data_IF_498459818514
#
_entry.id   IF_498459818514
#
_cell.length_a   1.000
_cell.length_b   1.000
_cell.length_c   1.000
_cell.angle_alpha   90.00
_cell.angle_beta   90.00
_cell.angle_gamma   90.00
#
_symmetry.space_group_name_H-M   'P 1'
#
loop_
_entity.id
_entity.type
_entity.pdbx_description
1 polymer ?
#
# COMPACT_ATOMS: atom_id res chain seq x y z
N UNK A 1 -1.60 -13.23 7.58
CA UNK A 1 -1.27 -13.78 6.66
C UNK A 1 -0.52 -15.11 7.01
N UNK A 2 1.05 -14.34 7.42
CA UNK A 2 1.29 -15.67 7.71
C UNK A 2 1.58 -16.41 9.18
N UNK A 3 0.11 -16.29 10.12
CA UNK A 3 -0.41 -17.05 10.86
C UNK A 3 -1.31 -17.73 10.52
N UNK A 4 -2.16 -17.51 9.18
CA UNK A 4 -2.79 -18.15 8.58
C UNK A 4 -2.13 -19.93 8.04
N UNK A 5 -1.36 -19.59 7.70
CA UNK A 5 -0.54 -20.67 7.18
C UNK A 5 -0.26 -21.73 8.17
N UNK A 6 0.37 -21.72 9.36
CA UNK A 6 -0.04 -22.22 10.66
C UNK A 6 -1.05 -23.59 10.54
N UNK A 7 -2.48 -23.31 10.38
CA UNK A 7 -3.77 -23.42 10.22
C UNK A 7 -3.77 -24.45 9.66
N UNK A 8 -2.88 -24.25 8.37
CA UNK A 8 -2.72 -25.32 6.96
C UNK A 8 -1.71 -26.22 7.13
N UNK A 9 -0.63 -26.11 8.34
CA UNK A 9 0.60 -26.97 8.27
C UNK A 9 1.73 -27.13 7.20
N UNK A 10 1.77 -25.50 6.53
CA UNK A 10 2.84 -24.78 6.05
C UNK A 10 3.27 -23.94 6.80
N UNK A 11 3.56 -23.80 7.74
CA UNK A 11 4.18 -22.86 8.29
C UNK A 11 6.12 -23.24 8.83
N UNK A 12 7.10 -22.98 7.39
CA UNK A 12 8.25 -23.25 7.41
C UNK A 12 9.07 -22.17 8.15
N UNK A 13 10.58 -22.32 8.48
CA UNK A 13 11.31 -21.21 8.70
C UNK A 13 11.16 -19.82 7.73
N UNK A 14 10.90 -19.99 6.49
CA UNK A 14 11.00 -19.17 5.99
C UNK A 14 9.69 -18.21 6.87
N UNK A 15 8.45 -18.35 6.96
CA UNK A 15 7.15 -17.39 7.32
C UNK A 15 8.12 -17.12 8.62
N UNK A 16 8.84 -17.94 9.24
CA UNK A 16 9.32 -16.94 10.61
C UNK A 16 10.31 -15.95 10.32
N UNK A 17 10.89 -15.97 9.26
CA UNK A 17 11.71 -14.60 9.00
C UNK A 17 11.05 -13.81 8.13
N UNK A 18 10.05 -13.77 7.73
CA UNK A 18 9.01 -12.96 6.64
C UNK A 18 8.13 -12.11 7.73
N UNK A 19 7.53 -12.91 8.67
CA UNK A 19 6.70 -12.20 9.50
C UNK A 19 7.42 -11.05 10.51
N UNK A 20 8.48 -11.08 11.07
CA UNK A 20 8.64 -9.52 11.98
C UNK A 20 9.47 -8.53 10.89
N UNK A 21 10.32 -9.37 9.56
CA UNK A 21 10.49 -8.36 9.02
C UNK A 21 9.58 -7.32 8.13
N UNK A 22 9.34 -8.21 6.79
CA UNK A 22 8.56 -7.40 5.51
C UNK A 22 7.36 -6.96 6.56
N UNK A 23 6.55 -8.30 7.36
CA UNK A 23 5.05 -8.03 7.53
C UNK A 23 4.99 -7.40 8.86
N UNK A 24 5.73 -6.84 9.23
CA UNK A 24 5.72 -5.67 10.42
C UNK A 24 5.94 -4.22 10.04
N UNK A 25 7.09 -3.88 8.79
CA UNK A 25 7.04 -2.67 7.85
C UNK A 25 5.68 -2.71 6.80
N UNK A 26 5.17 -4.02 6.35
CA UNK A 26 3.73 -3.52 5.52
C UNK A 26 2.88 -2.96 6.40
N UNK A 27 2.78 -3.88 7.95
CA UNK A 27 1.67 -3.03 8.70
C UNK A 27 2.04 -1.63 9.64
N UNK A 28 3.15 -2.08 9.82
CA UNK A 28 3.27 -0.41 10.11
C UNK A 28 2.79 1.17 9.33
N UNK A 29 3.36 0.45 7.72
CA UNK A 29 3.15 1.60 6.91
C UNK A 29 1.47 1.04 6.19
N UNK A 30 0.59 0.58 6.42
CA UNK A 30 -0.52 0.29 6.18
C UNK A 30 -1.03 1.43 7.10
N UNK A 31 -0.99 1.21 8.73
CA UNK A 31 -1.55 1.76 9.84
C UNK A 31 -0.93 3.36 10.10
N UNK A 32 -0.09 3.96 9.53
CA UNK A 32 0.44 5.40 9.08
C UNK A 32 -0.79 5.58 7.97
N UNK A 33 -0.35 5.00 6.83
CA UNK A 33 -1.43 5.51 5.69
C UNK A 33 -2.94 5.69 6.26
N UNK A 34 -3.60 4.53 7.16
CA UNK A 34 -4.74 4.75 7.84
C UNK A 34 -5.05 5.73 8.76
N UNK A 35 -4.36 6.14 8.95
CA UNK A 35 -4.12 7.32 10.53
C UNK A 35 -3.64 8.51 9.97
N UNK A 36 -2.69 8.65 8.38
CA UNK A 36 -2.80 9.85 7.51
C UNK A 36 -4.90 10.16 6.80
N UNK A 37 -5.15 9.34 6.30
CA UNK A 37 -6.06 9.10 5.92
C UNK A 37 -7.36 9.62 6.79
N UNK A 38 -7.09 9.19 8.12
CA UNK A 38 -8.69 9.69 8.91
C UNK A 38 -8.35 10.70 9.39
N UNK A 39 -6.95 11.03 10.00
CA UNK A 39 -6.98 12.67 10.09
C UNK A 39 -7.04 13.84 9.44
N UNK A 40 -6.80 13.25 7.93
CA UNK A 40 -7.44 14.18 6.54
C UNK A 40 -8.99 14.36 6.51
N UNK A 41 -9.49 13.39 6.83
CA UNK A 41 -10.76 13.51 6.91
C UNK A 41 -11.55 13.96 8.29
N UNK A 42 -10.86 13.67 9.16
CA UNK A 42 -11.57 14.21 10.88
C UNK A 42 -11.35 15.90 9.89
N UNK A 43 -10.11 16.49 9.19
CA UNK A 43 -10.20 18.23 9.20
C UNK A 43 -10.88 18.72 8.06
N UNK A 44 -12.19 18.00 7.47
CA UNK A 44 -12.83 18.32 6.89
C UNK A 44 -12.33 18.45 5.32
N UNK A 45 -11.38 18.05 5.09
CA UNK A 45 -10.59 18.25 3.53
C UNK A 45 -11.50 16.75 2.51
N UNK A 46 -10.70 17.20 1.38
CA UNK A 46 -12.08 16.81 0.41
C UNK A 46 -10.57 15.88 0.12
N UNK A 47 -10.59 14.49 0.53
CA UNK A 47 -9.95 13.11 0.47
C UNK A 47 -10.62 12.20 -0.93
N UNK A 48 -9.96 12.63 -2.11
CA UNK A 48 -9.99 11.81 -3.15
C UNK A 48 -10.03 10.04 -2.84
N UNK A 49 -10.63 9.12 -3.79
CA UNK A 49 -10.85 7.95 -3.73
C UNK A 49 -8.99 7.39 -3.96
N UNK A 50 -8.39 8.17 -4.74
CA UNK A 50 -7.08 7.45 -5.12
C UNK A 50 -5.92 6.54 -3.81
N UNK A 51 -6.06 7.31 -2.60
CA UNK A 51 -5.45 6.33 -1.03
C UNK A 51 -6.52 5.50 -0.86
N UNK A 52 -7.26 5.28 -0.89
CA UNK A 52 -8.08 4.21 -0.42
C UNK A 52 -8.08 2.90 -1.70
N UNK A 53 -8.34 3.32 -3.25
CA UNK A 53 -8.27 2.31 -3.88
C UNK A 53 -6.69 1.53 -4.00
N UNK A 54 -5.95 2.84 -3.67
CA UNK A 54 -4.60 2.17 -3.75
C UNK A 54 -4.01 1.20 -2.60
N UNK A 55 -4.32 1.71 -1.08
CA UNK A 55 -4.41 0.88 0.02
C UNK A 55 -5.06 -0.61 -0.10
N UNK A 56 -6.47 -0.64 -0.53
CA UNK A 56 -7.31 -1.79 -1.07
C UNK A 56 -6.02 -2.74 -2.02
N UNK A 57 -5.62 -2.14 -3.14
CA UNK A 57 -5.13 -2.71 -4.11
C UNK A 57 -3.69 -3.30 -3.58
N UNK A 58 -2.79 -2.54 -2.24
CA UNK A 58 -1.50 -3.41 -1.52
C UNK A 58 -2.34 -4.04 -1.06
N UNK A 59 -3.47 -4.11 -0.11
CA UNK A 59 -3.82 -5.47 0.45
C UNK A 59 -4.30 -6.77 -0.17
N UNK A 60 -4.89 -6.54 -1.56
CA UNK A 60 -5.34 -7.80 -2.38
C UNK A 60 -3.80 -8.41 -3.12
N UNK A 61 -2.80 -7.38 -3.37
CA UNK A 61 -1.46 -7.81 -3.37
C UNK A 61 -0.49 -8.98 -2.36
N UNK A 62 -0.98 -7.99 -1.45
CA UNK A 62 -0.37 -8.59 -0.34
C UNK A 62 -0.71 -10.05 0.28
N UNK A 63 -2.29 -10.31 -0.04
CA UNK A 63 -3.17 -11.68 0.00
C UNK A 63 -2.62 -12.38 -0.82
N UNK A 64 -2.46 -11.98 -2.24
CA UNK A 64 -2.11 -12.93 -3.39
C UNK A 64 -0.38 -13.51 -2.94
N UNK A 65 0.65 -12.09 -2.91
CA UNK A 65 1.59 -12.58 -2.31
C UNK A 65 1.50 -14.09 -1.38
N UNK A 66 0.98 -13.56 -0.28
CA UNK A 66 0.80 -14.75 0.83
C UNK A 66 0.39 -15.81 0.55
N UNK A 67 -0.20 -16.19 -0.78
CA UNK A 67 -0.84 -17.62 -1.45
C UNK A 67 0.39 -18.03 -2.01
N UNK A 68 0.58 -17.31 -2.42
CA UNK A 68 1.78 -17.33 -3.85
C UNK A 68 3.43 -17.60 -3.18
N UNK A 69 4.30 -17.33 -2.16
CA UNK A 69 5.24 -17.67 -1.75
C UNK A 69 4.73 -18.53 -1.30
N UNK A 70 6.11 -19.39 -1.56
CA UNK A 70 6.31 -20.94 -1.46
C UNK A 70 6.97 -21.16 0.44
N UNK A 71 6.85 -21.69 0.52
CA UNK A 71 7.52 -22.46 1.91
C UNK A 71 7.85 -23.72 2.04
N UNK A 72 9.03 -24.02 2.52
CA UNK A 72 9.64 -25.41 2.67
C UNK A 72 9.31 -26.16 4.11
N UNK A 73 8.08 -26.67 4.52
CA UNK A 73 7.77 -27.73 5.97
C UNK A 73 8.59 -28.27 5.83
N UNK A 74 9.23 -29.26 5.04
CA UNK A 74 9.53 -30.83 5.08
C UNK A 74 10.75 -31.09 3.66
N UNK A 75 11.19 -30.11 3.52
CA UNK A 75 12.54 -30.42 2.52
C UNK A 75 11.84 -30.11 1.08
N UNK A 76 10.65 -29.54 0.48
CA UNK A 76 9.92 -29.90 -0.51
C UNK A 76 9.12 -28.49 -0.34
N UNK A 77 9.25 -27.30 -1.55
CA UNK A 77 8.93 -26.18 -1.94
C UNK A 77 7.45 -26.01 -1.79
N UNK A 78 6.44 -26.14 -0.98
CA UNK A 78 5.13 -26.42 -1.34
C UNK A 78 3.84 -24.81 -1.45
N UNK A 79 3.61 -23.78 -1.53
CA UNK A 79 2.50 -22.67 -1.68
C UNK A 79 1.39 -23.41 -1.77
N UNK A 80 0.69 -22.80 -0.94
CA UNK A 80 -0.98 -22.78 -0.69
C UNK A 80 -1.56 -22.98 -1.86
N UNK A 81 -1.20 -22.05 -2.87
CA UNK A 81 -1.29 -22.64 -4.75
C UNK A 81 -0.73 -23.88 -5.01
N UNK A 82 -0.08 -23.90 -5.07
CA UNK A 82 0.13 -25.59 -5.26
C UNK A 82 -0.72 -26.63 -4.62
N UNK A 83 -0.92 -26.75 -3.57
CA UNK A 83 -1.88 -27.37 -2.90
C UNK A 83 -3.13 -27.38 -3.20
N UNK A 84 -3.56 -26.26 -3.58
CA UNK A 84 -5.01 -26.27 -4.40
C UNK A 84 -5.44 -26.60 -5.66
N UNK A 85 -4.30 -26.32 -6.53
CA UNK A 85 -4.16 -26.12 -7.89
C UNK A 85 -3.19 -26.94 -8.97
N UNK A 86 -2.78 -27.82 -8.15
CA UNK A 86 -1.80 -29.25 -7.67
C UNK A 86 0.04 -28.41 -7.91
N UNK A 87 0.65 -29.47 -7.91
CA UNK A 87 1.89 -29.64 -8.22
C UNK A 87 2.64 -28.90 -9.13
N UNK A 88 1.78 -28.62 -10.41
CA UNK A 88 2.29 -28.07 -11.50
C UNK A 88 2.17 -26.53 -11.15
N UNK A 89 1.56 -26.16 -10.39
CA UNK A 89 1.46 -24.85 -10.24
C UNK A 89 2.16 -23.84 -9.39
N UNK A 90 3.35 -24.83 -8.85
CA UNK A 90 4.28 -24.23 -8.09
C UNK A 90 5.00 -23.24 -8.68
N UNK A 91 5.51 -23.44 -9.94
CA UNK A 91 6.05 -23.02 -10.94
C UNK A 91 5.79 -21.42 -11.49
N UNK A 92 4.42 -21.35 -11.44
CA UNK A 92 3.66 -20.16 -11.68
C UNK A 92 3.94 -19.40 -10.14
N UNK A 93 3.53 -20.37 -9.16
CA UNK A 93 3.41 -19.78 -7.84
C UNK A 93 4.82 -18.88 -7.35
N UNK A 94 5.99 -19.59 -7.95
CA UNK A 94 7.45 -18.37 -7.72
C UNK A 94 7.63 -17.89 -8.54
N UNK A 95 6.65 -17.55 -10.05
CA UNK A 95 7.17 -16.58 -11.01
C UNK A 95 6.36 -14.99 -10.26
N UNK A 96 5.12 -15.95 -9.65
CA UNK A 96 4.51 -13.99 -9.59
C UNK A 96 4.50 -13.84 -8.01
N UNK A 97 5.17 -14.64 -7.22
CA UNK A 97 5.33 -14.28 -5.78
C UNK A 97 5.75 -13.04 -5.79
N UNK A 98 7.24 -12.72 -6.14
CA UNK A 98 8.13 -11.54 -6.50
C UNK A 98 7.60 -10.17 -6.52
N UNK A 99 6.73 -10.45 -7.94
CA UNK A 99 5.70 -9.13 -9.06
C UNK A 99 4.79 -8.94 -7.87
N UNK A 100 3.98 -9.79 -7.31
CA UNK A 100 2.76 -9.16 -6.31
C UNK A 100 3.62 -8.63 -4.96
N UNK A 101 4.43 -9.03 -4.44
CA UNK A 101 5.45 -8.31 -3.35
C UNK A 101 5.93 -6.93 -3.55
N UNK A 102 6.40 -6.62 -4.50
CA UNK A 102 6.66 -5.03 -5.38
C UNK A 102 5.53 -4.84 -5.06
N UNK A 103 4.71 -4.82 -6.03
CA UNK A 103 3.66 -4.18 -6.45
C UNK A 103 2.92 -3.92 -4.95
N UNK A 104 2.35 -4.75 -4.27
CA UNK A 104 2.08 -4.73 -2.79
C UNK A 104 2.49 -3.16 -2.20
N UNK A 105 3.81 -3.20 -1.82
CA UNK A 105 4.71 -2.37 -1.58
C UNK A 105 4.38 -1.07 -2.55
N UNK A 106 4.67 -0.70 -3.44
CA UNK A 106 4.62 0.16 -4.38
C UNK A 106 3.10 0.55 -4.46
N UNK A 107 2.17 -0.32 -4.22
CA UNK A 107 0.55 0.57 -3.78
C UNK A 107 0.68 0.96 -2.91
N UNK A 108 1.20 0.69 -1.77
CA UNK A 108 1.26 1.11 0.10
C UNK A 108 1.43 2.80 -0.26
N UNK A 109 3.10 2.73 -0.58
CA UNK A 109 3.87 3.23 -1.04
C UNK A 109 2.70 4.95 -1.27
N UNK A 110 2.09 4.81 -2.96
CA UNK A 110 1.14 5.44 -3.66
C UNK A 110 0.17 5.65 -2.87
N UNK A 111 -0.40 4.84 -1.96
CA UNK A 111 -1.33 5.89 -1.08
C UNK A 111 -1.04 5.94 0.35
N UNK A 112 -0.07 6.12 0.78
CA UNK A 112 0.29 6.90 1.70
C UNK A 112 0.93 8.17 0.99
N UNK A 113 1.71 8.65 -0.48
CA UNK A 113 2.02 9.81 -0.97
C UNK A 113 0.35 10.35 -1.31
N UNK A 114 -0.48 10.03 -1.47
CA UNK A 114 -1.50 10.33 -2.18
C UNK A 114 -2.17 11.00 -0.48
N UNK A 115 -2.34 10.15 0.58
CA UNK A 115 -3.04 10.69 1.93
C UNK A 115 -2.08 11.41 2.00
N UNK A 116 -0.62 11.76 2.29
CA UNK A 116 0.39 13.21 2.59
C UNK A 116 -0.31 13.87 1.80
N UNK A 117 -0.25 14.24 0.10
CA UNK A 117 -0.68 15.38 -0.22
C UNK A 117 -2.01 16.07 0.30
N UNK A 118 -3.31 15.26 0.00
CA UNK A 118 -4.03 15.52 0.15
C UNK A 118 -4.07 16.01 1.70
N UNK A 119 -3.12 16.05 2.81
CA UNK A 119 -3.15 16.16 3.76
C UNK A 119 -2.41 17.81 4.01
N UNK A 120 -1.77 17.86 2.65
CA UNK A 120 -1.10 19.49 2.96
C UNK A 120 -1.97 21.03 2.39
N UNK A 121 -1.52 21.73 2.77
CA UNK A 121 -2.56 22.55 2.79
C UNK A 121 -2.14 23.15 0.80
N UNK A 122 -2.91 23.74 0.37
CA UNK A 122 -2.62 24.32 -0.94
C UNK A 122 -1.59 25.30 -0.83
N UNK A 123 -0.72 24.88 -1.48
CA UNK A 123 0.32 26.47 -1.49
C UNK A 123 -0.52 27.68 -2.37
N UNK A 124 -1.10 28.36 -1.83
CA UNK A 124 -1.05 29.21 -2.06
C UNK A 124 0.27 30.40 -2.87
N UNK A 125 -0.08 30.48 -4.18
CA UNK A 125 0.97 31.42 -4.77
C UNK A 125 0.85 32.56 -4.40
N UNK A 126 1.55 33.10 -4.06
CA UNK A 126 1.74 34.65 -3.13
C UNK A 126 1.80 35.44 -4.44
N UNK A 127 2.37 34.92 -4.89
CA UNK A 127 3.03 35.82 -6.71
C UNK A 127 1.47 35.77 -7.85
N UNK A 128 0.64 35.39 -7.33
CA UNK A 128 -0.61 35.69 -7.97
C UNK A 128 -1.67 36.74 -7.05
N UNK A 129 -1.28 36.49 -5.68
CA UNK A 129 -2.09 37.65 -4.93
C UNK A 129 -1.63 39.26 -5.68
N UNK A 130 -0.36 39.05 -5.35
CA UNK A 130 0.37 40.53 -6.00
C UNK A 130 0.20 41.07 -7.24
N UNK A 131 -0.33 39.86 -8.21
CA UNK A 131 -0.41 40.03 -9.43
C UNK A 131 -1.77 40.36 -9.73
N UNK A 132 -3.06 40.22 -8.91
CA UNK A 132 -4.28 40.93 -8.64
C UNK A 132 -4.44 42.10 -7.89
N UNK A 133 -3.59 42.11 -7.01
CA UNK A 133 -3.44 43.33 -6.47
C UNK A 133 -3.04 44.84 -7.10
N UNK A 134 -2.07 44.72 -8.20
CA UNK A 134 -1.53 45.41 -9.03
C UNK A 134 -2.26 45.89 -10.00
N UNK A 135 -3.17 45.08 -10.40
CA UNK A 135 -3.82 45.22 -11.93
C UNK A 135 -5.69 46.05 -11.23
N UNK A 136 -5.60 46.18 -9.84
CA UNK A 136 -6.44 47.28 -9.56
C UNK A 136 -6.45 48.60 -9.50
N UNK A 137 -6.29 49.23 -11.21
CA UNK A 137 -6.15 50.72 -10.97
C UNK A 137 -7.03 51.56 -9.79
N UNK A 138 -6.83 51.68 -9.19
CA UNK A 138 -7.91 52.89 -8.51
C UNK A 138 -7.98 53.97 -9.12
N UNK A 139 -8.55 54.34 -9.90
CA UNK A 139 -9.00 55.37 -10.87
C UNK A 139 -9.43 56.63 -10.19
N UNK A 140 -8.22 57.52 -10.48
CA UNK A 140 -8.10 58.98 -9.08
C UNK A 140 -9.26 59.66 -10.52
N UNK A 141 -9.89 59.64 -10.66
CA UNK A 141 -11.04 60.12 -11.97
C UNK A 141 -12.01 59.72 -11.45
N UNK A 142 -12.90 60.12 -10.72
CA UNK A 142 -14.21 60.00 -10.95
C UNK A 142 -15.03 61.02 -9.44
#
# INVERSE_FOLDING_TARGET
>A
MSVGRWLFGIGGELTWWYLPTIGLVFAGLSLWTARRIRITRERGRPLGRAPIVALVLAWACALAFGITVPDNPNGELVSLLSLWAGPDALGMSIGICNPLGIIAFACLIAALSFAAAAGCDPHVDLDEFDGQMAAHPLDPRA
#
